data_IF_863737048415
#
_entry.id   IF_863737048415
#
_cell.length_a   1.000
_cell.length_b   1.000
_cell.length_c   1.000
_cell.angle_alpha   90.00
_cell.angle_beta   90.00
_cell.angle_gamma   90.00
#
_symmetry.space_group_name_H-M   'P 1'
#
loop_
_entity.id
_entity.type
_entity.pdbx_description
1 polymer ?
#
# COMPACT_ATOMS: atom_id res chain seq x y z
N UNK A 1 33.43 8.45 6.73
CA UNK A 1 33.61 7.74 5.03
C UNK A 1 33.04 6.43 5.22
N UNK A 2 31.70 6.23 4.81
CA UNK A 2 31.02 5.32 4.89
C UNK A 2 31.17 4.94 2.95
N UNK A 3 31.55 4.00 2.60
CA UNK A 3 32.35 3.39 1.28
C UNK A 3 30.86 3.86 0.90
N UNK A 4 30.81 4.57 -0.87
CA UNK A 4 29.97 4.23 -2.05
C UNK A 4 30.52 2.60 -2.40
N UNK A 5 29.83 1.94 -2.33
CA UNK A 5 29.56 0.60 -2.57
C UNK A 5 28.75 0.54 -4.34
N UNK A 6 29.29 0.76 -5.34
CA UNK A 6 28.88 0.67 -6.51
C UNK A 6 27.66 -0.31 -6.02
N UNK A 7 25.93 -0.03 -6.44
CA UNK A 7 24.96 -0.76 -6.48
C UNK A 7 24.97 -2.09 -7.49
N UNK A 8 25.67 -3.24 -6.98
CA UNK A 8 25.98 -4.30 -7.78
C UNK A 8 24.66 -4.48 -8.79
N UNK A 9 24.42 -4.15 -10.08
CA UNK A 9 23.21 -4.43 -10.90
C UNK A 9 22.86 -6.08 -10.50
N UNK A 10 22.07 -5.92 -8.90
CA UNK A 10 21.78 -7.49 -9.23
C UNK A 10 20.71 -7.88 -10.03
N UNK A 11 21.41 -8.72 -10.66
CA UNK A 11 20.40 -10.10 -11.44
C UNK A 11 19.04 -9.94 -11.69
N UNK A 12 18.27 -9.94 -11.84
CA UNK A 12 16.79 -10.17 -11.83
C UNK A 12 16.59 -11.21 -12.10
N UNK A 13 16.62 -12.61 -11.08
CA UNK A 13 16.29 -13.74 -11.57
C UNK A 13 14.63 -13.99 -12.28
N UNK A 14 14.68 -15.23 -13.23
CA UNK A 14 12.96 -15.21 -13.95
C UNK A 14 12.18 -15.52 -12.61
N UNK A 15 12.25 -16.11 -11.61
CA UNK A 15 11.87 -16.60 -10.34
C UNK A 15 11.47 -14.90 -9.67
N UNK A 16 11.79 -14.15 -9.61
CA UNK A 16 11.67 -12.70 -9.19
C UNK A 16 10.71 -12.16 -9.80
N UNK A 17 10.58 -12.16 -11.72
CA UNK A 17 9.62 -11.77 -11.92
C UNK A 17 8.27 -12.60 -11.83
N UNK A 18 8.65 -13.55 -11.60
CA UNK A 18 7.33 -14.84 -11.44
C UNK A 18 6.58 -14.26 -10.01
N UNK A 19 7.73 -14.29 -8.80
CA UNK A 19 6.99 -13.81 -7.83
C UNK A 19 6.49 -12.57 -7.42
N UNK A 20 7.15 -11.70 -7.97
CA UNK A 20 6.28 -10.11 -8.47
C UNK A 20 4.35 -10.49 -9.56
N UNK A 21 5.01 -11.33 -10.13
CA UNK A 21 3.70 -11.68 -10.61
C UNK A 21 2.37 -12.36 -9.78
N UNK A 22 2.53 -12.96 -9.41
CA UNK A 22 2.34 -13.63 -8.57
C UNK A 22 1.58 -12.58 -6.80
N UNK A 23 2.45 -11.67 -6.95
CA UNK A 23 2.20 -10.45 -5.60
C UNK A 23 1.25 -9.43 -6.43
N UNK A 24 1.09 -9.25 -7.52
CA UNK A 24 0.10 -8.61 -8.19
C UNK A 24 -1.22 -8.95 -8.26
N UNK A 25 -1.25 -10.42 -8.76
CA UNK A 25 -2.23 -10.95 -8.68
C UNK A 25 -2.79 -11.17 -7.33
N UNK A 26 -1.88 -11.71 -6.42
CA UNK A 26 -2.48 -11.64 -4.68
C UNK A 26 -3.23 -10.68 -4.29
N UNK A 27 -2.59 -9.34 -4.82
CA UNK A 27 -2.68 -8.34 -4.16
C UNK A 27 -3.90 -7.13 -4.73
N UNK A 28 -4.17 -8.01 -6.06
CA UNK A 28 -5.30 -7.21 -6.68
C UNK A 28 -6.66 -7.43 -6.80
N UNK A 29 -6.90 -8.04 -5.64
CA UNK A 29 -8.38 -7.93 -5.55
C UNK A 29 -9.29 -8.76 -6.74
N UNK A 30 -8.43 -9.29 -8.03
CA UNK A 30 -9.14 -9.48 -8.68
C UNK A 30 -10.03 -11.27 -9.19
N UNK A 31 -9.57 -11.82 -7.90
CA UNK A 31 -10.19 -12.72 -7.57
C UNK A 31 -11.22 -12.97 -6.15
N UNK A 32 -11.81 -11.97 -5.78
CA UNK A 32 -12.14 -11.85 -4.19
C UNK A 32 -13.28 -12.54 -4.58
N UNK A 33 -13.98 -12.35 -5.67
CA UNK A 33 -15.76 -12.75 -6.51
C UNK A 33 -15.57 -14.19 -6.50
N UNK A 34 -14.72 -14.64 -7.06
CA UNK A 34 -14.60 -15.72 -7.39
C UNK A 34 -15.03 -17.17 -6.91
N UNK A 35 -15.86 -18.11 -7.48
CA UNK A 35 -16.67 -18.97 -7.10
C UNK A 35 -16.03 -20.05 -7.27
N UNK A 36 -14.61 -20.17 -7.85
CA UNK A 36 -13.49 -21.54 -8.01
C UNK A 36 -12.15 -21.74 -6.95
N UNK A 37 -11.97 -22.39 -7.32
CA UNK A 37 -10.44 -22.81 -6.81
C UNK A 37 -9.17 -21.51 -6.88
N UNK A 38 -9.76 -20.67 -7.39
CA UNK A 38 -8.67 -19.52 -7.69
C UNK A 38 -8.90 -18.30 -7.10
N UNK A 39 -9.79 -18.57 -6.30
CA UNK A 39 -10.28 -17.35 -5.12
C UNK A 39 -9.29 -17.58 -3.63
N UNK A 40 -8.43 -18.87 -3.74
CA UNK A 40 -7.14 -19.06 -2.26
C UNK A 40 -6.27 -17.71 -3.13
N UNK A 41 -6.01 -17.77 -4.54
CA UNK A 41 -4.71 -16.63 -4.86
C UNK A 41 -5.36 -15.27 -4.89
N UNK A 42 -6.25 -15.06 -3.75
CA UNK A 42 -6.78 -13.31 -3.59
C UNK A 42 -6.54 -13.50 -2.09
N UNK A 43 -5.38 -12.10 -1.82
CA UNK A 43 -5.55 -11.55 -0.37
C UNK A 43 -6.63 -11.40 0.41
N UNK A 44 -8.01 -10.95 -0.34
CA UNK A 44 -9.03 -10.55 0.83
C UNK A 44 -9.62 -11.56 1.29
N UNK A 45 -9.47 -12.57 0.25
CA UNK A 45 -10.26 -13.58 0.74
C UNK A 45 -9.25 -14.27 1.93
N UNK A 46 -7.71 -15.13 2.04
CA UNK A 46 -7.41 -15.34 2.81
C UNK A 46 -7.07 -14.46 4.12
N UNK A 47 -7.12 -13.25 3.88
CA UNK A 47 -7.32 -12.41 5.35
C UNK A 47 -8.79 -12.96 5.82
N UNK A 48 -9.83 -13.29 5.10
CA UNK A 48 -11.19 -13.09 5.89
C UNK A 48 -11.45 -12.68 6.47
N UNK A 49 -12.81 -12.52 7.17
CA UNK A 49 -13.63 -11.29 7.48
C UNK A 49 -13.36 -11.44 9.18
N UNK A 50 -12.36 -11.44 9.61
CA UNK A 50 -11.82 -11.59 11.19
C UNK A 50 -12.69 -10.04 12.14
N UNK A 51 -13.52 -10.28 12.57
CA UNK A 51 -13.51 -9.02 13.85
C UNK A 51 -15.07 -8.66 13.54
N UNK A 52 -15.60 -9.79 12.31
CA UNK A 52 -17.24 -9.64 12.12
C UNK A 52 -17.52 -10.88 13.00
N UNK A 53 -18.92 -10.07 13.33
CA UNK A 53 -19.63 -11.01 14.73
C UNK A 53 -20.99 -11.10 14.40
N UNK A 54 -21.46 -12.49 13.86
CA UNK A 54 -22.60 -13.30 13.27
C UNK A 54 -22.72 -12.71 11.86
N UNK A 55 -23.60 -13.13 11.19
CA UNK A 55 -23.88 -13.45 9.49
C UNK A 55 -24.52 -12.23 9.16
N UNK A 56 -24.94 -11.10 9.47
CA UNK A 56 -25.43 -10.13 9.22
C UNK A 56 -24.50 -8.94 9.05
N UNK A 57 -23.11 -9.14 9.33
CA UNK A 57 -22.08 -8.19 9.62
C UNK A 57 -22.52 -6.94 10.78
N UNK A 58 -23.49 -6.80 10.70
CA UNK A 58 -23.68 -5.06 11.60
C UNK A 58 -22.76 -5.04 12.94
N UNK A 59 -23.07 -6.89 13.67
CA UNK A 59 -22.07 -6.35 14.86
C UNK A 59 -20.58 -6.46 14.30
N UNK A 60 -19.86 -5.79 15.19
CA UNK A 60 -18.18 -6.04 15.13
C UNK A 60 -17.46 -6.26 15.96
N UNK A 61 -16.23 -5.98 16.47
CA UNK A 61 -15.40 -5.70 17.91
C UNK A 61 -14.94 -4.97 17.81
N UNK A 62 -15.34 -3.85 17.08
CA UNK A 62 -15.65 -2.25 17.58
C UNK A 62 -16.98 -2.20 18.48
N UNK A 63 -18.13 -3.08 18.04
CA UNK A 63 -19.43 -2.56 18.71
C UNK A 63 -19.52 -1.16 18.00
N UNK A 64 -21.21 -0.63 18.51
CA UNK A 64 -21.50 0.55 17.80
C UNK A 64 -22.09 1.56 18.98
N UNK A 65 -21.30 2.56 18.40
CA UNK A 65 -21.71 3.63 19.39
C UNK A 65 -20.81 4.43 20.09
N UNK A 66 -19.57 3.70 20.19
CA UNK A 66 -18.28 3.72 20.96
C UNK A 66 -17.29 4.83 20.23
N UNK A 67 -16.59 5.93 20.69
CA UNK A 67 -15.60 6.69 20.40
C UNK A 67 -14.59 7.05 21.55
N UNK A 68 -13.45 6.01 20.95
CA UNK A 68 -12.57 6.12 22.56
C UNK A 68 -11.64 5.35 22.56
N UNK A 69 -10.63 5.21 23.33
CA UNK A 69 -9.80 4.12 23.59
C UNK A 69 -9.79 2.71 23.14
N UNK A 70 -10.94 2.20 23.82
CA UNK A 70 -11.32 0.94 23.78
C UNK A 70 -11.66 0.72 22.06
N UNK A 71 -12.48 1.70 21.59
CA UNK A 71 -12.45 1.35 20.06
C UNK A 71 -11.71 1.75 19.16
N UNK A 72 -10.66 2.37 19.52
CA UNK A 72 -9.13 2.39 18.90
C UNK A 72 -8.44 0.73 18.93
N UNK A 73 -8.50 0.42 20.06
CA UNK A 73 -7.90 -0.99 20.15
C UNK A 73 -8.51 -1.99 19.63
N UNK A 74 -9.73 -2.36 19.73
CA UNK A 74 -10.90 -3.24 18.86
C UNK A 74 -10.46 -3.15 17.41
N UNK A 75 -10.21 -1.61 17.09
CA UNK A 75 -9.93 -1.27 15.60
C UNK A 75 -8.57 -2.12 15.11
N UNK A 76 -7.53 -1.76 16.11
CA UNK A 76 -6.50 -2.20 15.80
C UNK A 76 -6.06 -4.05 15.70
N UNK A 77 -6.68 -4.33 17.19
CA UNK A 77 -7.08 -5.61 17.08
C UNK A 77 -7.69 -6.00 15.46
N UNK A 78 -8.76 -5.68 15.07
CA UNK A 78 -9.23 -6.10 13.53
C UNK A 78 -8.01 -6.15 12.26
N UNK A 79 -7.50 -5.18 12.23
CA UNK A 79 -6.57 -4.94 11.51
C UNK A 79 -5.14 -6.14 11.49
N UNK A 80 -4.54 -6.07 12.80
CA UNK A 80 -3.37 -7.11 13.30
C UNK A 80 -3.47 -8.62 11.54
N UNK A 81 -4.36 -9.20 11.66
CA UNK A 81 -4.22 -10.60 10.71
C UNK A 81 -3.70 -10.14 9.37
N UNK A 82 -4.48 -9.17 8.86
CA UNK A 82 -4.09 -8.74 7.15
C UNK A 82 -2.79 -8.20 7.08
N UNK A 83 -1.88 -7.59 8.58
CA UNK A 83 -0.75 -6.98 8.30
C UNK A 83 0.06 -7.80 8.31
N UNK A 84 -0.70 -9.05 9.41
CA UNK A 84 1.10 -9.91 9.64
C UNK A 84 0.81 -10.75 8.29
N UNK A 85 -0.27 -11.34 7.71
CA UNK A 85 -0.32 -11.94 6.66
C UNK A 85 0.25 -11.17 5.14
N UNK A 86 0.02 -10.14 4.99
CA UNK A 86 0.49 -8.86 4.16
C UNK A 86 2.22 -9.11 4.46
N UNK A 87 2.77 -8.47 5.45
CA UNK A 87 3.84 -8.94 5.75
C UNK A 87 4.98 -10.46 5.60
N UNK A 88 3.81 -11.09 5.85
CA UNK A 88 4.14 -12.39 5.93
C UNK A 88 4.89 -12.93 4.08
N UNK A 89 3.96 -12.52 3.21
CA UNK A 89 3.93 -12.65 2.02
C UNK A 89 5.12 -11.95 1.12
N UNK A 90 5.27 -10.58 1.74
CA UNK A 90 6.32 -9.69 1.52
C UNK A 90 7.50 -10.29 1.55
N UNK A 91 8.13 -10.83 2.58
CA UNK A 91 9.13 -11.46 2.91
C UNK A 91 9.55 -13.16 2.09
N UNK A 92 8.52 -13.85 1.73
CA UNK A 92 8.38 -14.79 1.00
C UNK A 92 8.55 -13.73 -0.59
N UNK A 93 7.95 -13.02 -0.85
CA UNK A 93 8.12 -12.80 -2.28
C UNK A 93 9.86 -11.67 -2.36
N UNK A 94 10.27 -10.95 -1.40
CA UNK A 94 11.74 -10.88 -1.24
C UNK A 94 12.74 -11.97 -1.53
N UNK A 95 12.40 -12.47 -0.49
CA UNK A 95 13.46 -14.25 -0.29
C UNK A 95 13.04 -14.24 -1.58
N UNK A 96 12.28 -14.86 -2.57
CA UNK A 96 12.69 -14.84 -4.41
C UNK A 96 12.92 -14.03 -5.44
N UNK A 97 13.37 -13.06 -4.91
CA UNK A 97 14.21 -12.08 -5.47
C UNK A 97 12.79 -11.12 -6.23
N UNK A 98 11.72 -11.06 -6.08
CA UNK A 98 10.46 -10.18 -6.50
C UNK A 98 10.96 -8.73 -6.05
N UNK A 99 11.23 -8.41 -4.91
CA UNK A 99 11.16 -6.95 -4.51
C UNK A 99 12.54 -6.30 -5.81
N UNK A 100 13.38 -6.96 -5.95
CA UNK A 100 14.84 -6.53 -6.97
C UNK A 100 13.81 -6.39 -8.40
N UNK A 101 13.16 -7.38 -9.05
CA UNK A 101 12.17 -7.18 -9.95
C UNK A 101 11.16 -6.71 -10.06
N UNK A 102 10.62 -5.97 -8.77
CA UNK A 102 9.62 -4.86 -8.57
C UNK A 102 10.43 -3.32 -9.03
N UNK A 103 11.71 -3.57 -8.28
CA UNK A 103 12.82 -2.36 -8.39
C UNK A 103 12.85 -2.16 -9.63
N UNK A 104 13.09 -2.80 -10.88
CA UNK A 104 13.74 -2.30 -11.89
C UNK A 104 12.50 -2.36 -13.02
N UNK A 105 10.95 -2.99 -12.34
CA UNK A 105 9.85 -2.73 -13.46
C UNK A 105 9.14 -1.35 -13.27
N UNK A 106 9.49 -0.92 -11.75
CA UNK A 106 8.52 0.16 -11.28
C UNK A 106 9.15 1.37 -11.06
N UNK A 107 10.73 1.68 -10.87
CA UNK A 107 11.11 2.68 -10.57
C UNK A 107 11.18 3.50 -11.84
N UNK A 108 11.02 2.93 -13.06
CA UNK A 108 10.87 4.04 -14.38
C UNK A 108 9.60 4.97 -14.17
N UNK A 109 9.16 4.68 -13.25
CA UNK A 109 7.55 5.41 -13.31
C UNK A 109 7.89 6.28 -11.50
N UNK A 110 8.29 5.08 -10.83
CA UNK A 110 8.25 5.77 -9.50
C UNK A 110 8.89 6.73 -8.65
N UNK A 111 10.50 6.84 -9.43
CA UNK A 111 11.12 7.81 -9.45
C UNK A 111 11.13 8.76 -10.14
N UNK A 112 10.69 9.22 -11.06
CA UNK A 112 10.26 10.51 -11.55
C UNK A 112 9.33 11.25 -10.79
N UNK A 113 7.95 10.31 -11.11
CA UNK A 113 7.02 10.98 -9.78
C UNK A 113 6.68 11.05 -8.51
N UNK A 114 6.93 9.76 -7.68
CA UNK A 114 7.34 10.38 -6.16
C UNK A 114 8.97 10.78 -6.25
N UNK A 115 9.90 10.25 -6.36
CA UNK A 115 11.29 10.10 -5.99
C UNK A 115 11.43 9.04 -4.65
N UNK A 116 10.78 8.41 -5.56
CA UNK A 116 11.36 6.75 -4.17
C UNK A 116 11.41 5.47 -5.50
N UNK A 117 12.44 4.87 -4.65
CA UNK A 117 12.85 3.24 -5.56
C UNK A 117 11.69 2.69 -5.91
N UNK A 118 11.57 1.64 -7.03
CA UNK A 118 10.60 0.92 -7.47
C UNK A 118 10.21 -0.15 -6.45
N UNK A 119 11.13 -0.78 -5.31
CA UNK A 119 10.71 -1.78 -4.18
C UNK A 119 9.66 -1.38 -3.06
N UNK A 120 9.33 0.16 -3.62
CA UNK A 120 8.22 0.58 -2.65
C UNK A 120 6.86 0.22 -3.55
N UNK A 121 6.82 -0.49 -4.86
CA UNK A 121 6.27 -1.00 -5.99
C UNK A 121 4.94 -1.63 -5.57
N UNK A 122 5.64 -2.54 -3.99
CA UNK A 122 4.40 -3.81 -4.09
C UNK A 122 3.73 -2.92 -2.90
N UNK A 123 4.81 -2.43 -1.51
CA UNK A 123 4.07 -1.29 -0.56
C UNK A 123 2.69 -0.72 -1.39
N UNK A 124 2.93 -0.43 -2.81
CA UNK A 124 2.16 0.18 -3.20
C UNK A 124 0.71 -0.26 -3.86
N UNK A 125 1.03 -1.48 -4.35
CA UNK A 125 -0.19 -2.30 -4.62
C UNK A 125 -0.65 -2.72 -3.46
N UNK A 126 -0.11 -3.33 -2.68
CA UNK A 126 -0.70 -3.43 -1.32
C UNK A 126 -1.45 -2.21 -0.33
N UNK A 127 -1.27 -1.37 -0.44
CA UNK A 127 -1.60 0.20 0.30
C UNK A 127 -3.19 0.43 -1.12
N UNK A 128 -3.21 -0.15 -2.07
CA UNK A 128 -4.86 0.40 -2.79
C UNK A 128 -5.43 -0.62 -1.94
N UNK A 129 -5.51 -1.96 -1.63
CA UNK A 129 -6.22 -3.07 -1.18
C UNK A 129 -6.38 -2.23 0.33
N UNK A 130 -5.24 -2.54 1.00
CA UNK A 130 -5.70 -1.79 2.93
C UNK A 130 -4.12 -1.06 3.11
N UNK A 131 -4.83 0.34 3.48
CA UNK A 131 -4.18 1.25 4.04
C UNK A 131 -2.92 0.33 4.72
N UNK A 132 -3.52 0.02 5.88
CA UNK A 132 -2.68 -0.27 6.97
C UNK A 132 -1.59 -1.66 6.68
N UNK A 133 -2.13 -2.14 5.97
CA UNK A 133 -1.25 -3.45 5.24
C UNK A 133 -0.01 -2.76 4.45
N UNK A 134 -0.04 -1.25 3.95
CA UNK A 134 0.78 -0.13 3.14
C UNK A 134 1.71 -0.36 3.58
N UNK A 135 1.03 0.37 5.10
CA UNK A 135 2.06 1.09 5.61
C UNK A 135 3.31 0.27 6.76
N UNK A 136 2.35 -0.68 6.60
CA UNK A 136 3.54 -1.63 7.45
C UNK A 136 4.41 -2.32 6.48
N UNK A 137 4.15 -2.10 5.62
CA UNK A 137 5.19 -2.88 4.65
C UNK A 137 6.04 -1.60 4.52
N UNK A 138 5.46 -0.63 4.24
CA UNK A 138 6.60 0.85 4.00
C UNK A 138 7.77 0.93 5.37
N UNK A 139 6.75 0.44 6.34
CA UNK A 139 7.76 0.67 7.48
C UNK A 139 9.10 -0.97 7.59
N UNK A 140 8.67 -2.21 7.24
CA UNK A 140 9.32 -3.03 6.73
C UNK A 140 10.93 -2.66 5.90
N UNK A 141 10.36 -2.28 4.63
CA UNK A 141 10.77 -1.98 4.07
C UNK A 141 12.37 -0.67 4.53
N UNK A 142 11.76 0.27 5.08
CA UNK A 142 12.68 1.16 6.11
C UNK A 142 13.61 0.79 7.06
N UNK A 143 13.11 -0.18 7.72
CA UNK A 143 13.73 -1.08 8.72
C UNK A 143 14.83 -2.12 7.84
N UNK A 144 14.75 -2.54 6.59
CA UNK A 144 15.34 -3.38 5.85
C UNK A 144 16.42 -2.53 5.34
N UNK A 145 16.33 -1.34 5.13
CA UNK A 145 17.52 -0.12 4.61
C UNK A 145 17.38 -0.18 3.16
N UNK A 146 16.24 -0.46 2.73
CA UNK A 146 15.39 -0.45 1.03
C UNK A 146 14.85 1.14 0.81
N UNK A 147 14.29 2.00 1.94
CA UNK A 147 14.01 3.25 1.98
C UNK A 147 14.65 4.19 2.86
N UNK A 148 15.06 5.66 2.64
CA UNK A 148 15.56 6.19 3.16
C UNK A 148 14.70 6.98 4.44
N UNK A 149 14.45 7.64 5.08
CA UNK A 149 13.87 8.46 6.02
C UNK A 149 12.82 9.33 5.10
N UNK A 150 13.50 10.41 4.25
CA UNK A 150 13.10 11.02 3.30
C UNK A 150 11.90 10.74 2.22
N UNK A 151 12.27 9.45 1.35
CA UNK A 151 11.70 8.66 0.71
C UNK A 151 10.42 7.90 1.21
N UNK A 152 10.21 7.38 2.95
CA UNK A 152 9.53 6.86 3.55
C UNK A 152 8.45 8.18 3.85
N UNK A 153 8.77 9.28 4.36
CA UNK A 153 7.70 10.40 4.41
C UNK A 153 7.32 10.53 3.22
N UNK A 154 8.19 10.97 2.20
CA UNK A 154 7.15 11.35 0.63
C UNK A 154 6.26 9.97 0.43
N UNK A 155 6.60 8.67 0.52
CA UNK A 155 5.70 7.48 0.01
C UNK A 155 4.63 7.21 1.14
N UNK A 156 4.97 7.67 2.52
CA UNK A 156 3.60 7.66 3.67
C UNK A 156 2.36 8.85 3.12
N UNK A 157 3.03 9.84 2.69
CA UNK A 157 2.27 10.82 2.09
C UNK A 157 1.61 10.66 1.02
N UNK A 158 2.14 9.82 -0.20
CA UNK A 158 1.28 9.46 -1.15
C UNK A 158 0.36 8.56 -0.81
N UNK A 159 1.08 7.29 0.26
CA UNK A 159 -0.27 6.48 0.40
C UNK A 159 -1.46 6.75 1.07
N UNK A 160 -1.32 7.94 2.37
CA UNK A 160 -2.36 8.28 3.20
C UNK A 160 -3.53 9.07 2.99
N UNK A 161 -2.63 10.03 1.28
CA UNK A 161 -3.47 11.59 0.47
C UNK A 161 -4.27 10.34 -0.29
N UNK A 162 -4.83 8.81 -0.60
CA UNK A 162 -5.27 8.64 -1.39
C UNK A 162 -5.83 7.16 -1.28
N UNK A 163 -5.14 6.37 0.06
CA UNK A 163 -5.67 4.76 -0.28
C UNK A 163 -7.15 5.01 0.14
N UNK A 164 -7.39 5.76 1.38
CA UNK A 164 -8.53 5.21 2.25
C UNK A 164 -9.78 6.22 1.25
N UNK A 165 -9.64 7.62 0.95
CA UNK A 165 -10.63 8.27 -0.07
C UNK A 165 -10.72 6.96 -2.00
N UNK A 166 -9.33 6.76 -2.24
CA UNK A 166 -10.23 5.71 -3.13
C UNK A 166 -10.96 4.01 -2.44
N UNK A 167 -10.79 3.60 -1.50
CA UNK A 167 -11.04 2.60 -0.79
C UNK A 167 -12.88 2.79 -0.72
N UNK A 168 -13.20 4.26 -0.24
CA UNK A 168 -14.14 5.07 0.22
C UNK A 168 -15.15 4.99 -0.96
N UNK A 169 -14.38 5.46 -2.20
CA UNK A 169 -15.17 6.15 -3.47
C UNK A 169 -15.67 4.52 -4.23
N UNK A 170 -15.32 3.74 -3.89
CA UNK A 170 -15.73 2.23 -4.69
C UNK A 170 -16.08 2.11 -3.58
N UNK A 171 -16.42 1.84 -2.48
CA UNK A 171 -17.48 0.93 -1.23
C UNK A 171 -18.42 2.34 -1.38
N UNK A 172 -18.53 3.10 -0.74
CA UNK A 172 -19.98 3.78 -0.49
C UNK A 172 -19.79 4.87 -0.95
N UNK A 173 -19.29 5.21 -1.90
CA UNK A 173 -19.59 6.00 -3.52
C UNK A 173 -19.88 5.26 -4.23
N UNK A 174 -20.09 3.75 -4.37
CA UNK A 174 -20.86 3.00 -5.13
C UNK A 174 -22.18 3.44 -5.13
N UNK A 175 -22.85 3.68 -4.11
CA UNK A 175 -24.51 3.82 -4.04
C UNK A 175 -24.99 5.30 -4.29
N UNK A 176 -24.02 6.23 -4.63
CA UNK A 176 -23.60 7.44 -5.24
C UNK A 176 -23.59 7.54 -6.62
N UNK A 177 -23.18 6.70 -7.11
CA UNK A 177 -22.66 6.94 -8.88
C UNK A 177 -24.18 6.70 -10.14
N UNK A 178 -24.94 6.38 -9.57
CA UNK A 178 -26.28 6.84 -10.21
C UNK A 178 -26.73 8.19 -10.18
N UNK A 179 -25.87 8.85 -9.16
CA UNK A 179 -26.61 10.12 -8.80
C UNK A 179 -25.61 11.34 -9.52
N UNK A 180 -24.17 10.77 -10.17
CA UNK A 180 -22.93 11.69 -10.45
C UNK A 180 -23.55 12.20 -12.24
N UNK A 181 -24.06 13.29 -12.13
CA UNK A 181 -23.62 14.06 -13.51
C UNK A 181 -22.66 13.84 -14.00
N UNK A 182 -20.98 13.37 -13.63
CA UNK A 182 -19.82 12.93 -14.05
C UNK A 182 -19.45 11.75 -13.92
N UNK A 183 -18.85 11.19 -15.41
CA UNK A 183 -18.12 10.17 -15.29
C UNK A 183 -17.41 9.65 -14.44
N UNK A 184 -18.00 8.25 -13.54
CA UNK A 184 -16.80 7.73 -12.12
C UNK A 184 -15.26 7.87 -12.38
N UNK A 185 -15.17 8.00 -13.65
CA UNK A 185 -13.74 7.98 -13.96
C UNK A 185 -13.15 9.11 -13.56
N UNK A 186 -14.22 10.12 -13.90
CA UNK A 186 -13.27 11.33 -13.06
C UNK A 186 -12.91 12.07 -11.59
N UNK A 187 -14.06 11.72 -11.22
CA UNK A 187 -13.65 12.47 -9.63
C UNK A 187 -12.12 11.30 -8.94
N UNK A 188 -12.32 9.72 -9.52
CA UNK A 188 -11.09 9.02 -9.57
C UNK A 188 -9.56 9.19 -10.00
N UNK A 189 -9.40 9.70 -11.12
CA UNK A 189 -8.68 10.25 -11.68
C UNK A 189 -8.04 11.87 -10.74
N UNK A 190 -9.30 12.70 -10.54
CA UNK A 190 -8.59 13.74 -9.56
C UNK A 190 -8.13 13.23 -8.17
N UNK A 191 -8.94 12.07 -7.97
CA UNK A 191 -8.15 11.83 -6.63
C UNK A 191 -6.62 11.09 -6.49
N UNK A 192 -6.27 10.75 -8.24
CA UNK A 192 -4.94 9.85 -7.99
C UNK A 192 -4.04 11.27 -8.57
N UNK A 193 -4.52 12.20 -9.28
CA UNK A 193 -3.41 13.59 -9.44
C UNK A 193 -3.24 13.77 -8.02
N UNK A 194 -4.19 13.95 -6.58
CA UNK A 194 -4.16 14.71 -5.88
C UNK A 194 -3.17 13.88 -4.80
N UNK A 195 -2.92 12.95 -5.36
CA UNK A 195 -2.36 11.82 -4.71
C UNK A 195 -0.68 12.18 -4.92
N UNK A 196 -0.23 12.35 -6.35
CA UNK A 196 0.79 12.59 -6.66
C UNK A 196 1.28 13.71 -6.71
N UNK A 197 0.33 15.38 -6.46
CA UNK A 197 0.26 16.27 -5.55
C UNK A 197 0.70 16.62 -4.12
N UNK A 198 0.12 15.44 -3.43
CA UNK A 198 0.61 15.56 -2.17
C UNK A 198 1.48 15.20 -1.61
N UNK A 199 2.07 13.65 -2.72
CA UNK A 199 3.60 13.28 -2.41
C UNK A 199 4.83 14.72 -2.72
N UNK A 200 4.39 15.21 -3.64
CA UNK A 200 5.48 16.29 -4.30
C UNK A 200 5.23 17.16 -3.92
N UNK A 201 4.42 17.79 -3.16
CA UNK A 201 4.56 18.93 -1.93
C UNK A 201 5.24 18.49 -0.63
N UNK A 202 5.09 17.33 -0.11
CA UNK A 202 6.13 16.80 1.04
C UNK A 202 7.39 17.22 0.37
N UNK A 203 8.07 16.43 -0.93
CA UNK A 203 9.24 15.92 -1.20
C UNK A 203 9.65 17.72 -1.48
N UNK A 204 9.05 18.57 -2.08
CA UNK A 204 9.45 20.01 -2.26
C UNK A 204 9.42 20.45 -0.41
N UNK A 205 8.95 20.57 0.52
CA UNK A 205 9.05 20.57 1.78
C UNK A 205 10.43 20.02 2.22
N UNK A 206 10.38 18.82 2.00
CA UNK A 206 12.02 18.49 2.48
C UNK A 206 12.75 18.75 2.04
N UNK A 207 13.04 19.35 0.64
CA UNK A 207 14.18 19.78 -0.05
C UNK A 207 14.52 20.98 0.24
N UNK A 208 13.47 21.89 0.57
CA UNK A 208 13.53 23.06 0.81
C UNK A 208 13.54 23.27 2.20
N UNK A 209 12.73 23.42 2.93
CA UNK A 209 12.69 23.52 4.66
C UNK A 209 13.51 22.71 5.69
N UNK A 210 13.52 21.34 5.58
CA UNK A 210 14.03 20.17 5.96
C UNK A 210 15.64 20.41 6.29
N UNK A 211 15.78 20.71 5.05
CA UNK A 211 17.58 20.52 4.53
C UNK A 211 18.25 22.29 5.00
N UNK A 212 17.14 22.82 4.90
CA UNK A 212 18.29 24.18 5.06
C UNK A 212 18.19 24.41 6.94
N UNK A 213 17.29 23.47 7.64
CA UNK A 213 17.20 23.58 8.84
C UNK A 213 18.46 22.79 9.36
N UNK A 214 18.68 21.75 8.63
CA UNK A 214 19.88 21.14 8.77
C UNK A 214 21.27 21.25 8.47
N UNK A 215 21.12 22.63 8.20
CA UNK A 215 22.72 23.39 7.64
C UNK A 215 22.77 24.69 8.34
N UNK A 216 21.91 25.01 9.19
CA UNK A 216 21.48 26.33 9.88
C UNK A 216 21.98 25.54 11.63
#
# INVERSE_FOLDING_TARGET
MKQDKPAAKQQVSWVGYAALFFALIFFSGIFSDAENWTRVLDFTVLQGSFGIIGETGKAIFRGTGGTGARDGFMFALSLMPSVILALGVVSVIEGLGGLVAAERLLSPFLRPLLGVPGVSGLALIASFQSTDAGAGMTKALYEAGDLTDEERTVFGAFQVSGAAPITNYFSSGAGLFQFLSVPIIIPFVVMLVFKVLGANVIRLYIKTVAKKKAVA
#
